data_IF_806183037325
#
_entry.id   IF_806183037325
#
_cell.length_a   1.000
_cell.length_b   1.000
_cell.length_c   1.000
_cell.angle_alpha   90.00
_cell.angle_beta   90.00
_cell.angle_gamma   90.00
#
_symmetry.space_group_name_H-M   'P 1'
#
loop_
_entity.id
_entity.type
_entity.pdbx_description
1 polymer ?
#
# COMPACT_ATOMS: atom_id res chain seq x y z
N UNK A 1 9.88 18.01 13.19
CA UNK A 1 8.53 17.72 13.45
C UNK A 1 9.07 16.10 13.03
N UNK A 2 8.61 14.93 12.98
CA UNK A 2 8.82 13.45 13.46
C UNK A 2 7.86 12.33 12.49
N UNK A 3 7.71 12.57 11.55
CA UNK A 3 6.21 11.38 10.72
C UNK A 3 7.13 10.61 10.40
N UNK A 4 6.72 9.29 9.61
CA UNK A 4 7.04 8.37 9.07
C UNK A 4 5.36 8.29 8.06
N UNK A 5 5.60 8.55 6.95
CA UNK A 5 4.16 7.86 5.43
C UNK A 5 4.67 6.96 4.49
N UNK A 6 4.44 5.80 5.24
CA UNK A 6 4.52 4.68 3.79
C UNK A 6 4.15 4.24 2.74
N UNK A 7 4.30 4.93 1.94
CA UNK A 7 3.56 4.73 0.17
C UNK A 7 3.87 3.30 -0.14
N UNK A 8 3.39 2.39 0.19
CA UNK A 8 3.43 0.77 -0.40
C UNK A 8 2.73 0.83 -1.83
N UNK A 9 3.29 0.11 -2.65
CA UNK A 9 2.65 0.10 -4.15
C UNK A 9 2.49 -1.50 -4.24
N UNK A 10 1.18 -2.17 -4.37
CA UNK A 10 1.03 -3.65 -4.80
C UNK A 10 1.17 -3.32 -6.36
N UNK A 11 2.22 -3.31 -7.12
CA UNK A 11 2.04 -3.26 -8.37
C UNK A 11 2.81 -4.21 -9.00
N UNK A 12 2.02 -4.72 -9.76
CA UNK A 12 2.03 -6.29 -9.79
C UNK A 12 2.05 -6.35 -11.63
N UNK A 13 2.32 -4.79 -12.36
CA UNK A 13 2.49 -4.66 -13.94
C UNK A 13 3.45 -3.37 -14.36
N UNK A 14 2.97 -2.01 -13.17
CA UNK A 14 4.11 -0.91 -13.68
C UNK A 14 4.85 -0.39 -12.49
N UNK A 15 5.81 0.33 -12.80
CA UNK A 15 6.63 0.74 -11.47
C UNK A 15 5.98 2.53 -11.76
N UNK A 16 5.49 2.86 -10.61
CA UNK A 16 5.92 4.62 -11.37
C UNK A 16 7.40 5.16 -11.15
N UNK A 17 6.83 6.24 -12.02
CA UNK A 17 8.32 7.40 -12.65
C UNK A 17 8.40 8.45 -11.59
N UNK A 18 7.19 8.46 -10.89
CA UNK A 18 7.14 9.76 -9.77
C UNK A 18 6.10 9.26 -8.95
N UNK A 19 6.53 9.61 -7.70
CA UNK A 19 6.01 9.53 -6.51
C UNK A 19 6.00 10.30 -5.09
N UNK A 20 4.23 10.92 -5.08
CA UNK A 20 4.33 11.99 -4.09
C UNK A 20 4.28 10.87 -2.82
N UNK A 21 4.87 11.97 -1.72
CA UNK A 21 4.45 10.96 -1.06
C UNK A 21 3.27 11.83 0.30
N UNK A 22 2.82 11.05 0.85
CA UNK A 22 1.23 11.74 1.70
C UNK A 22 2.12 12.66 2.94
N UNK A 23 1.44 13.66 3.14
CA UNK A 23 1.42 13.80 4.32
C UNK A 23 1.02 13.62 5.39
N UNK A 24 1.97 13.58 6.95
CA UNK A 24 1.25 12.80 7.91
C UNK A 24 0.42 14.23 8.59
N UNK A 25 -1.03 13.46 8.84
CA UNK A 25 -2.19 14.29 9.26
C UNK A 25 -1.82 15.03 10.77
N UNK A 26 -1.74 16.56 10.78
CA UNK A 26 -1.19 16.93 11.64
C UNK A 26 -1.96 16.67 13.54
N UNK A 27 -3.21 16.29 13.08
CA UNK A 27 -4.11 15.84 14.19
C UNK A 27 -4.04 14.22 14.72
N UNK A 28 -3.24 13.70 14.04
CA UNK A 28 -3.03 12.10 13.75
C UNK A 28 -2.56 11.70 15.47
N UNK A 29 -3.58 11.13 16.40
CA UNK A 29 -2.79 10.75 17.42
C UNK A 29 -2.10 9.36 17.63
N UNK A 30 -2.37 8.17 16.35
CA UNK A 30 -2.20 7.17 15.90
C UNK A 30 -1.71 6.85 14.84
N UNK A 31 -1.34 5.45 14.71
CA UNK A 31 -0.94 5.23 13.03
C UNK A 31 -2.24 4.60 12.49
N UNK A 32 -1.95 4.61 10.69
CA UNK A 32 -2.98 3.81 10.23
C UNK A 32 -2.71 3.21 8.97
N UNK A 33 -3.46 2.28 8.57
CA UNK A 33 -3.49 1.90 7.21
C UNK A 33 -4.30 2.56 6.30
N UNK A 34 -4.05 2.65 5.25
CA UNK A 34 -5.15 3.39 3.78
C UNK A 34 -5.09 2.27 2.62
N UNK A 35 -5.88 1.68 2.14
CA UNK A 35 -6.17 1.09 1.02
C UNK A 35 -6.89 1.75 0.09
N UNK A 36 -5.91 1.53 -0.99
CA UNK A 36 -6.73 2.51 -2.16
C UNK A 36 -6.45 1.83 -3.75
N UNK A 37 -7.24 1.86 -4.40
CA UNK A 37 -7.47 1.69 -5.79
C UNK A 37 -7.11 2.77 -6.76
N UNK A 38 -6.04 2.33 -7.68
CA UNK A 38 -5.76 3.35 -8.72
C UNK A 38 -6.17 2.88 -9.75
N UNK A 39 -6.75 4.10 -11.00
CA UNK A 39 -7.25 3.73 -12.48
C UNK A 39 -5.72 4.52 -12.95
N UNK A 40 -5.31 4.16 -14.02
CA UNK A 40 -3.90 4.73 -14.00
C UNK A 40 -4.59 4.73 -15.88
N UNK A 41 -4.73 5.64 -16.32
CA UNK A 41 -4.84 6.19 -17.80
C UNK A 41 -3.55 6.89 -18.73
N UNK A 42 -2.82 6.26 -19.97
CA UNK A 42 -1.94 6.87 -20.14
C UNK A 42 -0.76 7.81 -19.43
N UNK A 43 -0.23 6.87 -18.24
CA UNK A 43 0.80 7.43 -17.27
C UNK A 43 0.29 7.84 -16.15
N UNK A 44 -0.95 8.58 -16.21
CA UNK A 44 -1.64 9.37 -15.46
C UNK A 44 -2.73 8.56 -14.14
N UNK A 45 -2.82 9.08 -13.23
CA UNK A 45 -3.94 8.47 -12.02
C UNK A 45 -4.77 9.54 -12.39
N UNK A 46 -5.49 8.40 -13.03
CA UNK A 46 -6.91 9.24 -13.50
C UNK A 46 -8.49 9.43 -12.17
N UNK A 47 -8.38 8.44 -11.21
CA UNK A 47 -8.50 8.06 -10.33
C UNK A 47 -8.19 7.03 -8.91
N UNK A 48 -8.36 7.48 -7.51
CA UNK A 48 -8.15 7.01 -6.30
C UNK A 48 -9.40 6.48 -5.99
N UNK A 49 -9.33 5.46 -5.19
CA UNK A 49 -10.44 4.64 -5.01
C UNK A 49 -10.11 4.65 -3.27
N UNK A 50 -10.53 5.04 -2.13
CA UNK A 50 -10.67 4.41 -0.99
C UNK A 50 -11.37 2.94 -0.39
N UNK A 51 -10.47 1.82 -0.74
CA UNK A 51 -10.88 0.71 -0.68
C UNK A 51 -11.24 0.83 1.19
N UNK A 52 -10.21 1.37 1.94
CA UNK A 52 -10.29 0.94 3.11
C UNK A 52 -9.36 2.00 4.15
N UNK A 53 -9.55 2.36 5.08
CA UNK A 53 -8.90 3.13 6.33
C UNK A 53 -9.86 4.49 6.08
N UNK A 54 -9.98 5.33 7.55
CA UNK A 54 -10.42 6.45 8.71
C UNK A 54 -9.77 7.37 8.01
N UNK A 55 -10.77 8.60 7.86
CA UNK A 55 -10.27 9.90 8.15
C UNK A 55 -9.49 10.15 9.16
N UNK A 56 -8.62 11.62 9.02
CA UNK A 56 -7.96 12.07 8.50
C UNK A 56 -6.82 11.66 7.11
N UNK A 57 -6.98 10.25 7.10
CA UNK A 57 -5.57 9.31 6.75
C UNK A 57 -6.05 9.41 5.38
N UNK A 58 -6.94 8.80 4.93
CA UNK A 58 -7.73 8.29 3.83
C UNK A 58 -7.74 9.69 3.12
N UNK A 59 -8.20 10.79 3.34
CA UNK A 59 -7.98 12.45 2.40
C UNK A 59 -6.19 12.37 2.64
N UNK A 60 -5.55 12.31 3.30
CA UNK A 60 -3.88 12.45 2.75
C UNK A 60 -3.43 11.65 1.97
N UNK A 61 -3.84 10.36 1.69
CA UNK A 61 -3.47 9.30 0.88
C UNK A 61 -3.84 9.56 -0.61
N UNK A 62 -5.41 10.20 -0.51
CA UNK A 62 -5.71 9.98 -1.51
C UNK A 62 -5.42 11.55 -2.29
N UNK A 63 -4.80 12.68 -1.88
CA UNK A 63 -4.32 13.56 -2.28
C UNK A 63 -2.70 13.44 -2.63
N UNK A 64 -2.00 12.41 -2.24
CA UNK A 64 -0.89 12.18 -2.62
C UNK A 64 -0.96 11.32 -3.48
N UNK A 65 -1.93 10.72 -3.41
CA UNK A 65 -1.55 9.05 -4.65
C UNK A 65 -2.09 10.05 -6.58
N UNK A 66 -2.65 11.07 -5.99
CA UNK A 66 -3.31 11.30 -7.21
C UNK A 66 -2.38 12.32 -7.97
N UNK A 67 -0.88 12.65 -7.47
CA UNK A 67 -0.18 12.66 -8.09
C UNK A 67 1.16 12.62 -8.26
N UNK A 68 0.88 10.96 -8.46
CA UNK A 68 1.66 9.86 -8.81
C UNK A 68 1.31 9.94 -10.05
N UNK A 69 2.82 9.51 -10.90
CA UNK A 69 2.82 8.85 -12.42
C UNK A 69 3.43 7.98 -12.57
N UNK A 70 3.36 7.38 -13.62
CA UNK A 70 3.69 6.33 -14.21
C UNK A 70 3.93 5.87 -15.70
N UNK A 71 4.71 4.81 -16.45
CA UNK A 71 5.86 5.23 -17.52
C UNK A 71 4.23 5.42 -18.74
N UNK A 72 4.83 6.75 -19.75
CA UNK A 72 3.14 6.99 -20.70
C UNK A 72 2.96 5.55 -21.34
N UNK A 73 3.65 4.88 -21.74
CA UNK A 73 3.38 3.12 -22.35
C UNK A 73 2.72 2.64 -21.52
N UNK A 74 1.83 3.04 -20.02
CA UNK A 74 1.23 2.41 -19.51
C UNK A 74 -0.06 3.01 -19.52
N UNK A 75 -0.76 2.19 -20.51
CA UNK A 75 -2.31 3.09 -21.72
C UNK A 75 -3.59 2.85 -20.65
N UNK A 76 -3.51 1.80 -19.90
CA UNK A 76 -4.22 1.01 -18.71
C UNK A 76 -3.94 0.52 -17.89
N UNK A 77 -4.26 0.58 -16.56
CA UNK A 77 -3.58 -0.36 -15.38
C UNK A 77 -4.93 0.41 -14.18
N UNK A 78 -4.82 -0.88 -13.12
CA UNK A 78 -5.35 -0.33 -12.42
C UNK A 78 -4.07 -1.05 -10.84
N UNK A 79 -4.00 -0.54 -10.00
CA UNK A 79 -2.89 -0.38 -9.11
C UNK A 79 -3.63 -0.43 -7.42
N UNK A 80 -3.71 -1.33 -6.84
CA UNK A 80 -3.60 -1.48 -5.82
C UNK A 80 -2.30 -0.67 -5.14
N UNK A 81 -2.69 0.11 -4.16
CA UNK A 81 -1.71 0.72 -3.25
C UNK A 81 -2.34 0.49 -1.16
N UNK A 82 -1.28 0.55 -0.41
CA UNK A 82 -1.63 0.42 0.74
C UNK A 82 -0.63 1.54 1.14
N UNK A 83 -1.06 2.64 1.79
CA UNK A 83 -0.70 3.65 2.85
C UNK A 83 -0.37 3.46 4.28
N UNK A 84 0.69 3.18 4.89
CA UNK A 84 0.69 2.89 6.31
C UNK A 84 1.23 4.31 7.16
N UNK A 85 0.68 4.64 7.43
CA UNK A 85 0.90 6.43 8.53
C UNK A 85 1.62 5.89 10.05
N UNK A 86 3.02 5.86 10.03
CA UNK A 86 3.13 5.00 11.43
C UNK A 86 3.45 6.28 12.34
N UNK A 87 2.92 5.94 13.54
CA UNK A 87 2.78 6.62 14.50
C UNK A 87 4.36 6.80 15.52
N UNK A 88 5.23 8.32 15.34
CA UNK A 88 6.49 8.49 16.17
C UNK A 88 6.66 8.39 17.28
N UNK A 89 5.22 7.57 17.83
CA UNK A 89 5.44 7.02 19.29
C UNK A 89 5.45 5.48 18.94
N UNK A 90 5.55 5.03 18.36
CA UNK A 90 5.63 3.54 18.17
C UNK A 90 7.37 2.90 18.23
N UNK A 91 7.82 3.13 19.44
CA UNK A 91 9.31 2.76 19.27
C UNK A 91 9.75 0.90 18.91
N UNK A 92 10.29 0.72 18.78
CA UNK A 92 10.85 -1.10 18.13
C UNK A 92 10.64 -1.95 19.10
N UNK A 93 10.24 -1.25 20.60
CA UNK A 93 9.94 -2.20 21.86
C UNK A 93 7.77 -2.82 21.70
N UNK A 94 7.55 -1.97 20.87
CA UNK A 94 5.78 -1.91 20.68
C UNK A 94 5.42 -3.05 19.56
N UNK A 95 4.56 -4.02 20.13
CA UNK A 95 4.66 -4.98 19.27
C UNK A 95 4.00 -4.06 17.53
N UNK A 96 4.15 -4.58 16.66
CA UNK A 96 3.55 -3.95 15.39
C UNK A 96 2.26 -3.76 15.47
N UNK A 97 1.40 -3.03 14.96
CA UNK A 97 0.15 -3.25 14.86
C UNK A 97 -0.33 -3.62 13.21
N UNK A 98 -1.02 -4.94 13.80
CA UNK A 98 -1.64 -5.49 12.72
C UNK A 98 -3.37 -5.29 12.24
N UNK A 99 -3.15 -5.05 10.89
CA UNK A 99 -4.64 -4.89 10.71
C UNK A 99 -5.39 -5.95 10.23
N UNK A 100 -6.42 -6.14 10.66
CA UNK A 100 -7.06 -7.15 9.30
C UNK A 100 -8.41 -6.87 8.83
N UNK A 101 -8.19 -6.63 7.34
CA UNK A 101 -9.16 -5.89 6.82
C UNK A 101 -10.30 -6.71 6.60
N UNK A 102 -11.84 -6.55 6.47
CA UNK A 102 -12.55 -6.99 6.02
C UNK A 102 -12.70 -7.54 4.59
N UNK A 103 -12.39 -8.06 4.59
CA UNK A 103 -12.31 -9.49 3.17
C UNK A 103 -13.94 -8.86 1.88
N UNK A 104 -15.02 -8.88 2.47
CA UNK A 104 -16.11 -7.83 2.10
C UNK A 104 -15.89 -6.70 1.44
N UNK A 105 -14.65 -6.24 0.61
CA UNK A 105 -15.09 -5.09 -0.78
C UNK A 105 -15.32 -5.67 -2.14
N UNK A 106 -16.13 -5.70 -3.00
CA UNK A 106 -16.07 -6.30 -4.45
C UNK A 106 -15.64 -5.61 -5.25
N UNK A 107 -14.35 -6.00 -5.75
CA UNK A 107 -13.79 -5.37 -7.03
C UNK A 107 -13.01 -6.94 -7.40
N UNK A 108 -13.28 -6.74 -8.78
CA UNK A 108 -12.35 -7.65 -9.88
C UNK A 108 -11.14 -7.48 -9.98
N UNK A 109 -10.45 -8.10 -10.33
CA UNK A 109 -9.38 -8.11 -10.35
C UNK A 109 -7.93 -7.38 -9.96
N UNK A 110 -7.80 -6.96 -8.29
CA UNK A 110 -6.76 -6.81 -7.63
C UNK A 110 -6.45 -7.56 -6.32
N UNK A 111 -4.97 -7.70 -5.95
CA UNK A 111 -4.64 -8.11 -4.57
C UNK A 111 -5.29 -7.55 -3.32
N UNK A 112 -6.00 -7.65 -2.63
CA UNK A 112 -6.29 -7.28 -1.50
C UNK A 112 -5.64 -7.19 -0.39
N UNK A 113 -4.95 -5.95 0.61
CA UNK A 113 -4.18 -6.98 1.46
C UNK A 113 -5.15 -7.53 2.81
N UNK A 114 -5.06 -8.58 3.37
CA UNK A 114 -5.65 -9.27 4.53
C UNK A 114 -5.10 -9.09 6.02
N UNK A 115 -4.26 -8.83 5.47
CA UNK A 115 -3.05 -9.06 6.91
C UNK A 115 -2.14 -7.92 6.43
N UNK A 116 -1.75 -6.99 7.32
CA UNK A 116 -0.82 -5.72 7.34
C UNK A 116 -0.36 -5.64 8.23
N UNK A 117 1.48 -5.86 8.16
CA UNK A 117 2.11 -5.64 9.62
C UNK A 117 2.85 -3.78 9.78
N UNK A 118 2.44 -3.21 10.40
CA UNK A 118 2.90 -1.96 10.24
C UNK A 118 4.53 -2.03 10.97
N UNK A 119 5.41 -1.44 9.93
CA UNK A 119 6.93 -1.48 10.11
C UNK A 119 7.32 -0.64 11.49
N UNK A 120 8.32 -1.35 12.09
CA UNK A 120 9.04 -0.36 13.57
C UNK A 120 9.45 0.86 13.01
N UNK A 121 9.44 1.54 13.50
CA UNK A 121 10.32 2.66 13.89
C UNK A 121 11.94 2.61 14.10
N UNK A 122 12.76 2.71 13.45
CA UNK A 122 14.14 2.34 13.17
C UNK A 122 14.56 3.49 14.70
N UNK A 123 15.37 2.32 15.71
CA UNK A 123 15.62 3.29 16.56
C UNK A 123 17.04 4.40 16.45
N UNK A 124 17.61 3.82 15.54
CA UNK A 124 18.71 5.10 14.79
C UNK A 124 18.08 6.47 14.19
N UNK A 125 16.96 6.56 13.93
CA UNK A 125 16.34 7.01 12.79
C UNK A 125 15.92 8.69 13.28
N UNK A 126 16.64 9.86 13.34
CA UNK A 126 15.99 10.96 13.11
C UNK A 126 15.20 11.38 12.22
N UNK A 127 14.28 11.67 12.45
CA UNK A 127 13.04 12.53 11.50
C UNK A 127 12.17 11.91 10.91
N UNK A 128 11.57 12.24 9.65
CA UNK A 128 9.87 11.73 9.39
C UNK A 128 10.92 11.26 7.96
N UNK A 129 9.50 10.60 7.06
CA UNK A 129 10.05 10.41 5.25
C UNK A 129 8.91 9.40 5.41
N UNK A 130 8.72 9.09 3.55
CA UNK A 130 8.24 8.46 3.08
C UNK A 130 9.21 6.89 2.41
N UNK A 131 8.80 6.09 2.52
CA UNK A 131 9.65 4.82 1.51
C UNK A 131 8.31 4.02 1.20
N UNK A 132 8.17 4.39 -0.66
CA UNK A 132 8.22 3.40 -1.48
C UNK A 132 8.30 2.24 -2.11
N UNK A 133 7.45 1.05 -1.65
CA UNK A 133 8.15 -0.16 -2.29
C UNK A 133 7.24 -0.82 -3.48
N UNK A 134 7.46 -1.65 -3.96
CA UNK A 134 7.10 -2.26 -4.82
C UNK A 134 6.46 -3.43 -4.70
N UNK A 135 5.95 -4.26 -4.28
CA UNK A 135 5.44 -5.73 -3.83
C UNK A 135 5.03 -6.63 -5.14
N UNK A 136 5.55 -7.88 -5.40
CA UNK A 136 5.08 -9.02 -6.07
C UNK A 136 4.67 -9.82 -4.94
N UNK A 137 3.44 -10.18 -5.42
CA UNK A 137 2.50 -11.49 -4.99
C UNK A 137 2.11 -12.17 -5.45
N UNK A 138 2.31 -13.79 -4.88
CA UNK A 138 2.20 -15.02 -5.91
C UNK A 138 0.44 -15.37 -5.56
N UNK A 139 0.00 -16.36 -6.01
CA UNK A 139 -1.25 -16.67 -6.73
C UNK A 139 -2.01 -16.76 -4.76
N UNK A 140 -0.93 -17.37 -4.01
CA UNK A 140 -0.97 -17.90 -2.89
C UNK A 140 -1.52 -16.26 -2.12
N UNK A 141 -1.36 -15.44 -2.22
CA UNK A 141 -1.23 -13.93 -1.70
C UNK A 141 -0.35 -13.56 -0.71
N UNK A 142 0.90 -14.00 -0.68
CA UNK A 142 2.33 -14.10 -0.16
C UNK A 142 2.86 -13.25 -1.06
N UNK A 143 3.73 -12.17 -0.38
CA UNK A 143 4.87 -11.41 -0.86
C UNK A 143 6.36 -11.98 -1.48
N UNK A 144 6.69 -12.02 -2.47
CA UNK A 144 7.42 -12.78 -3.37
C UNK A 144 8.65 -12.16 -3.48
N UNK A 145 8.72 -10.74 -3.74
CA UNK A 145 9.74 -9.57 -3.89
C UNK A 145 9.21 -7.90 -3.79
N UNK A 146 10.16 -7.76 -3.28
CA UNK A 146 9.99 -6.17 -2.42
C UNK A 146 10.96 -5.94 -3.64
N UNK A 147 11.12 -4.10 -4.34
CA UNK A 147 11.78 -3.79 -4.64
C UNK A 147 11.40 -2.31 -4.20
N UNK A 148 12.55 -1.63 -3.43
CA UNK A 148 12.34 -0.53 -3.74
C UNK A 148 12.42 0.80 -4.74
N UNK A 149 11.07 1.28 -4.97
CA UNK A 149 11.20 2.94 -5.91
C UNK A 149 11.92 3.54 -4.88
N UNK A 150 11.85 3.85 -4.00
CA UNK A 150 12.11 5.58 -3.02
C UNK A 150 12.06 5.01 -1.57
N UNK A 151 13.85 5.01 -1.74
CA UNK A 151 14.39 4.63 -0.39
C UNK A 151 14.82 5.93 0.63
N UNK A 152 14.64 5.21 2.11
CA UNK A 152 15.49 6.37 3.27
C UNK A 152 15.81 5.73 4.18
N UNK A 153 17.13 5.33 3.73
CA UNK A 153 17.82 4.74 5.54
C UNK A 153 17.18 3.37 5.99
N UNK A 154 17.61 3.65 7.30
CA UNK A 154 17.22 2.32 7.99
C UNK A 154 15.22 2.20 8.12
N UNK A 155 14.90 3.59 7.41
CA UNK A 155 13.21 3.37 7.55
C UNK A 155 12.99 2.05 6.19
N UNK A 156 13.90 2.04 4.86
CA UNK A 156 13.62 1.22 3.71
C UNK A 156 13.74 -0.47 4.50
N UNK A 157 14.89 -0.51 5.31
CA UNK A 157 15.14 -1.56 6.05
C UNK A 157 14.09 -2.13 6.54
N UNK A 158 13.08 -1.36 7.70
CA UNK A 158 11.96 -1.59 9.10
C UNK A 158 10.72 -1.66 7.98
N UNK A 159 10.99 -0.90 6.35
CA UNK A 159 9.71 -1.16 5.69
C UNK A 159 9.21 -2.63 5.36
N UNK A 160 10.49 -3.12 4.44
CA UNK A 160 11.01 -4.07 3.80
C UNK A 160 10.59 -5.42 4.64
N UNK A 161 11.59 -5.19 5.79
CA UNK A 161 10.62 -6.28 6.58
C UNK A 161 9.14 -6.74 7.35
N UNK A 162 9.03 -5.40 7.45
CA UNK A 162 7.09 -5.44 7.25
C UNK A 162 6.55 -5.96 6.03
N UNK A 163 6.74 -5.37 5.33
CA UNK A 163 5.80 -5.84 4.10
C UNK A 163 5.94 -7.85 3.18
N UNK A 164 7.23 -7.97 3.66
CA UNK A 164 7.39 -9.28 4.08
C UNK A 164 6.14 -10.17 4.31
N UNK A 165 6.01 -9.86 5.67
CA UNK A 165 5.12 -10.70 6.58
C UNK A 165 3.31 -10.04 5.98
N UNK A 166 3.14 -9.53 5.16
CA UNK A 166 1.60 -9.06 4.68
C UNK A 166 1.12 -10.23 4.16
N UNK A 167 0.12 -10.44 3.95
CA UNK A 167 -0.80 -11.56 3.32
C UNK A 167 -1.58 -10.44 2.38
N UNK A 168 -2.00 -11.09 1.24
CA UNK A 168 -3.47 -10.70 -0.06
C UNK A 168 -4.58 -11.79 0.14
N UNK A 169 -5.49 -11.26 -0.16
CA UNK A 169 -6.55 -12.22 -0.72
C UNK A 169 -6.48 -11.69 -2.05
N UNK A 170 -5.94 -12.40 -3.38
CA UNK A 170 -6.62 -12.32 -4.38
C UNK A 170 -8.38 -12.99 -5.04
N UNK A 171 -8.77 -12.23 -5.85
CA UNK A 171 -9.58 -12.67 -6.06
C UNK A 171 -9.70 -13.22 -7.31
N UNK A 172 -9.99 -14.70 -6.90
CA UNK A 172 -10.23 -15.83 -8.10
C UNK A 172 -11.80 -15.53 -8.13
N UNK A 173 -12.31 -15.46 -9.82
CA UNK A 173 -13.70 -15.24 -10.08
C UNK A 173 -13.91 -17.43 -9.74
N UNK A 174 -15.24 -17.36 -9.59
CA UNK A 174 -15.49 -18.57 -9.08
C UNK A 174 -15.27 -19.14 -10.52
N UNK A 175 -15.06 -20.41 -11.11
CA UNK A 175 -15.07 -21.16 -11.94
C UNK A 175 -16.33 -21.72 -12.35
N UNK A 176 -17.34 -20.58 -13.05
CA UNK A 176 -18.57 -21.34 -13.12
C UNK A 176 -18.17 -22.75 -14.14
N UNK A 177 -18.47 -23.80 -13.40
CA UNK A 177 -18.06 -24.82 -14.37
C UNK A 177 -19.77 -25.49 -15.28
N UNK A 178 -19.09 -25.74 -16.53
CA UNK A 178 -20.03 -25.63 -17.51
C UNK A 178 -21.07 -26.70 -16.87
N UNK A 179 -22.67 -25.87 -16.81
CA UNK A 179 -23.65 -26.94 -16.44
C UNK A 179 -23.84 -28.03 -17.45
N UNK A 180 -23.69 -28.89 -17.16
CA UNK A 180 -24.07 -30.35 -18.18
C UNK A 180 -25.35 -30.24 -18.18
N UNK A 181 -25.91 -30.03 -20.00
CA UNK A 181 -26.98 -29.95 -20.32
C UNK A 181 -27.70 -31.70 -19.70
N UNK A 182 -28.68 -31.47 -19.04
CA UNK A 182 -29.74 -33.07 -18.39
C UNK A 182 -30.70 -33.34 -19.66
#
# INVERSE_FOLDING_TARGET
MRWISLALGLLSVASPISVSDPAYPPNAVAGAAVVAGLDVRGGLVSRVEILGGSEPFAAAARQALAGWRFPPSVARARVAVVVCFSSPNLTAATRPAEYALPTARSGPEMPFPVRIVEPGYPPDASGGGAVTLRLQVDAAGAVQKVESIKTLGSFTEAATAAVSKWRFALFRPPVIAPQRPK
#
